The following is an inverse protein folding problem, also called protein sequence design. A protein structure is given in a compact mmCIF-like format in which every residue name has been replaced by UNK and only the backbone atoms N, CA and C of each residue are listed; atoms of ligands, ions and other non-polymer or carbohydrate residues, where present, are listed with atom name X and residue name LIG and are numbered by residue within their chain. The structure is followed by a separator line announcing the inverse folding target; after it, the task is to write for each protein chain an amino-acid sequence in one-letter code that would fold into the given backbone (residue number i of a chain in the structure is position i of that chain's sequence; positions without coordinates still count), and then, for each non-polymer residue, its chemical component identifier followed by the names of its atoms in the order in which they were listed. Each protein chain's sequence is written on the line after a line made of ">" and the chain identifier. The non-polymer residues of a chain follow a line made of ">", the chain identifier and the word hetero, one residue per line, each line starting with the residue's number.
data_IF_154487380778
#
_entry.id   IF_154487380778
#
_cell.length_a   1.000
_cell.length_b   1.000
_cell.length_c   1.000
_cell.angle_alpha   90.00
_cell.angle_beta   90.00
_cell.angle_gamma   90.00
#
_symmetry.space_group_name_H-M   'P 1'
#
loop_
_entity.id
_entity.type
_entity.pdbx_description
1 polymer ?
#
# COMPACT_ATOMS: atom_id res chain seq x y z
N UNK A 1 -48.73 11.01 85.28
CA UNK A 1 -49.70 10.80 84.56
C UNK A 1 -49.49 10.37 83.67
N UNK A 2 -49.53 9.38 83.04
CA UNK A 2 -49.37 8.41 82.18
C UNK A 2 -49.99 9.11 80.83
N UNK A 3 -49.20 9.22 79.99
CA UNK A 3 -49.56 9.99 78.29
C UNK A 3 -50.89 8.75 77.85
N UNK A 4 -51.86 8.82 77.16
CA UNK A 4 -52.51 7.80 76.75
C UNK A 4 -51.30 7.89 75.48
N UNK A 5 -51.14 6.65 74.73
CA UNK A 5 -50.92 6.08 73.29
C UNK A 5 -51.98 7.34 72.10
N UNK A 6 -51.06 7.88 71.21
CA UNK A 6 -52.02 8.45 70.48
C UNK A 6 -52.70 7.75 69.61
N UNK A 7 -52.43 6.13 69.68
CA UNK A 7 -52.88 5.50 68.42
C UNK A 7 -53.78 4.62 68.84
N UNK A 8 -54.42 4.15 69.98
CA UNK A 8 -55.47 3.56 70.87
C UNK A 8 -56.65 4.43 70.06
N UNK A 9 -57.92 3.75 69.64
CA UNK A 9 -59.49 3.89 69.08
C UNK A 9 -59.43 4.78 70.41
N UNK A 10 -59.25 6.37 69.83
CA UNK A 10 -59.97 7.31 70.47
C UNK A 10 -61.80 7.56 70.70
N UNK A 11 -61.82 6.98 72.12
CA UNK A 11 -63.24 7.09 72.54
C UNK A 11 -63.68 8.27 72.52
N UNK A 12 -64.61 8.36 71.79
CA UNK A 12 -66.02 9.44 71.49
C UNK A 12 -65.58 10.53 72.34
N UNK A 13 -65.33 11.64 71.91
CA UNK A 13 -64.95 12.32 72.50
C UNK A 13 -66.10 13.48 72.73
N UNK A 14 -66.50 14.14 74.43
CA UNK A 14 -67.50 14.20 74.69
C UNK A 14 -68.81 15.53 73.60
N UNK A 15 -67.26 16.19 73.02
CA UNK A 15 -67.96 16.94 72.13
C UNK A 15 -68.47 15.89 70.44
N UNK A 16 -67.60 14.76 70.20
CA UNK A 16 -68.08 13.99 69.23
C UNK A 16 -69.07 13.36 69.65
N UNK A 17 -69.81 13.24 70.84
CA UNK A 17 -71.01 12.53 71.13
C UNK A 17 -72.25 13.46 71.16
N UNK A 18 -72.14 14.42 71.38
CA UNK A 18 -72.59 15.73 71.36
C UNK A 18 -73.52 16.11 70.19
N UNK A 19 -72.25 15.77 69.06
CA UNK A 19 -72.29 16.10 67.53
C UNK A 19 -73.53 14.89 67.07
N UNK A 20 -72.92 13.84 67.58
CA UNK A 20 -73.56 12.66 66.88
C UNK A 20 -75.16 12.68 67.63
N UNK A 21 -75.56 13.32 68.49
CA UNK A 21 -76.59 13.42 68.96
C UNK A 21 -77.40 14.80 68.38
N UNK A 22 -76.71 15.46 67.56
CA UNK A 22 -77.38 16.76 67.09
C UNK A 22 -77.90 16.46 65.64
N UNK A 23 -77.11 15.23 64.87
CA UNK A 23 -77.18 14.77 63.48
C UNK A 23 -78.06 13.91 63.87
N UNK A 24 -78.20 12.66 64.76
CA UNK A 24 -79.76 12.15 64.97
C UNK A 24 -80.80 13.01 65.34
N UNK A 25 -80.25 14.33 66.10
CA UNK A 25 -82.10 15.20 66.22
C UNK A 25 -81.90 15.84 64.85
N UNK A 26 -81.30 15.93 63.67
CA UNK A 26 -81.29 16.47 62.62
C UNK A 26 -81.34 17.71 62.41
N UNK A 27 -80.34 18.27 63.98
CA UNK A 27 -80.36 19.92 64.08
C UNK A 27 -79.18 20.56 63.30
N UNK A 28 -78.40 19.33 63.20
CA UNK A 28 -77.20 19.80 62.43
C UNK A 28 -77.32 18.52 61.07
N UNK A 29 -77.09 19.05 60.05
CA UNK A 29 -76.52 17.78 58.46
C UNK A 29 -75.18 17.32 58.73
N UNK A 30 -75.23 16.15 57.94
CA UNK A 30 -73.94 15.67 57.57
C UNK A 30 -73.13 16.48 56.84
N UNK A 31 -73.69 17.71 55.72
CA UNK A 31 -72.91 17.52 54.90
C UNK A 31 -72.71 19.54 55.33
N UNK A 32 -73.25 19.53 56.86
CA UNK A 32 -72.72 20.71 57.43
C UNK A 32 -71.22 20.62 58.15
N UNK A 33 -71.43 19.26 58.98
CA UNK A 33 -69.97 18.82 59.25
C UNK A 33 -68.95 18.80 58.25
N UNK A 34 -69.00 18.20 57.24
CA UNK A 34 -68.26 17.76 56.23
C UNK A 34 -67.62 19.13 56.13
N UNK A 35 -68.58 20.13 55.70
CA UNK A 35 -67.53 21.48 55.29
C UNK A 35 -67.02 22.18 56.53
N UNK A 36 -67.06 21.88 57.47
CA UNK A 36 -66.08 22.29 58.46
C UNK A 36 -64.57 21.05 58.38
N UNK A 37 -64.83 20.21 57.05
CA UNK A 37 -63.81 18.82 57.08
C UNK A 37 -62.70 19.75 56.58
N UNK A 38 -62.85 21.08 56.18
CA UNK A 38 -61.64 21.76 55.01
C UNK A 38 -60.26 20.68 55.43
N UNK A 39 -59.41 20.67 54.74
CA UNK A 39 -58.06 20.23 55.61
C UNK A 39 -57.04 21.80 55.87
N UNK A 40 -56.81 21.91 56.68
CA UNK A 40 -56.04 23.27 57.63
C UNK A 40 -55.03 23.25 56.43
N UNK A 41 -54.40 24.82 55.58
CA UNK A 41 -53.54 25.45 55.10
C UNK A 41 -52.29 24.31 55.32
N UNK A 42 -51.87 24.23 55.96
CA UNK A 42 -50.47 23.23 57.05
C UNK A 42 -50.42 21.91 56.02
N UNK A 43 -51.50 21.34 56.04
CA UNK A 43 -52.03 19.59 55.12
C UNK A 43 -52.21 20.18 54.13
N UNK A 44 -51.84 21.20 53.30
CA UNK A 44 -51.90 21.25 51.89
C UNK A 44 -50.38 21.17 51.45
N UNK A 45 -49.47 21.71 52.48
CA UNK A 45 -48.11 21.90 52.57
C UNK A 45 -47.07 20.82 52.62
N UNK A 46 -47.93 19.52 53.59
CA UNK A 46 -47.52 18.65 54.17
C UNK A 46 -47.33 17.64 52.50
N UNK A 47 -48.50 17.74 52.00
CA UNK A 47 -48.79 16.94 51.02
C UNK A 47 -47.96 17.21 49.63
N UNK A 48 -47.87 18.61 49.64
CA UNK A 48 -46.24 18.98 48.88
C UNK A 48 -45.02 18.67 48.71
N UNK A 49 -44.73 18.54 49.96
CA UNK A 49 -43.51 18.24 50.85
C UNK A 49 -43.10 16.76 50.35
N UNK A 50 -44.46 15.85 50.21
CA UNK A 50 -44.15 14.93 50.47
C UNK A 50 -44.98 14.13 48.75
N UNK A 51 -44.95 14.84 47.87
CA UNK A 51 -44.70 14.73 46.50
C UNK A 51 -43.45 15.39 46.17
N UNK A 52 -42.96 16.28 46.18
CA UNK A 52 -41.48 16.53 45.91
C UNK A 52 -40.85 15.48 46.70
N UNK A 53 -41.01 14.73 48.03
CA UNK A 53 -39.75 13.50 48.01
C UNK A 53 -40.41 12.49 47.20
N UNK A 54 -41.14 12.45 46.85
CA UNK A 54 -41.80 11.31 45.96
C UNK A 54 -40.84 11.54 44.22
N UNK A 55 -41.21 12.93 44.09
CA UNK A 55 -40.13 13.08 43.15
C UNK A 55 -38.73 13.15 43.14
N UNK A 56 -38.10 13.49 43.93
CA UNK A 56 -36.75 13.57 44.56
C UNK A 56 -36.33 11.92 44.20
N UNK A 57 -36.94 11.20 45.25
CA UNK A 57 -37.07 9.78 45.11
C UNK A 57 -36.54 8.98 43.64
N UNK A 58 -37.46 9.37 43.07
CA UNK A 58 -37.55 9.41 41.99
C UNK A 58 -36.77 9.72 40.46
N UNK A 59 -36.41 10.91 40.82
CA UNK A 59 -34.84 11.26 40.31
C UNK A 59 -33.56 10.56 40.29
N UNK A 60 -33.54 10.56 41.86
CA UNK A 60 -32.25 9.83 42.69
C UNK A 60 -32.40 8.35 41.83
N UNK A 61 -33.61 7.74 41.44
CA UNK A 61 -34.05 6.16 41.10
C UNK A 61 -33.29 6.55 39.46
N UNK A 62 -33.89 7.83 38.70
CA UNK A 62 -33.48 7.60 37.13
C UNK A 62 -31.91 7.84 37.12
N UNK A 63 -31.15 8.45 38.23
CA UNK A 63 -29.44 8.67 37.89
C UNK A 63 -28.93 7.41 38.27
N UNK A 64 -29.35 7.00 39.18
CA UNK A 64 -28.46 5.65 39.90
C UNK A 64 -28.76 4.58 38.58
N UNK A 65 -30.10 4.55 37.67
CA UNK A 65 -30.19 3.69 36.05
C UNK A 65 -29.35 3.86 35.30
N UNK A 66 -29.34 5.39 35.32
CA UNK A 66 -28.58 6.08 34.09
C UNK A 66 -27.18 6.11 34.56
N UNK A 67 -26.42 5.96 35.59
CA UNK A 67 -24.83 5.82 36.32
C UNK A 67 -24.51 4.07 35.63
N UNK A 68 -25.91 3.43 36.48
CA UNK A 68 -25.26 2.02 35.71
C UNK A 68 -25.46 1.48 34.16
N UNK A 69 -26.30 2.06 33.48
CA UNK A 69 -26.18 2.07 31.97
C UNK A 69 -24.97 2.52 31.38
N UNK A 70 -24.24 3.66 32.21
CA UNK A 70 -23.57 4.48 31.95
C UNK A 70 -21.95 3.42 31.89
N UNK A 71 -22.02 2.83 32.93
CA UNK A 71 -20.45 1.70 33.65
C UNK A 71 -20.81 0.70 32.53
N UNK A 72 -21.92 0.13 32.53
CA UNK A 72 -22.06 -1.45 31.67
C UNK A 72 -21.18 -0.76 30.21
N UNK A 73 -21.77 0.58 29.97
CA UNK A 73 -21.60 1.17 28.62
C UNK A 73 -20.15 1.27 28.38
N UNK A 74 -19.31 1.53 29.34
CA UNK A 74 -17.50 2.08 29.37
C UNK A 74 -16.91 0.81 29.73
N UNK A 75 -18.11 -0.22 30.02
CA UNK A 75 -17.23 -2.01 30.15
C UNK A 75 -17.51 -2.70 29.24
N UNK A 76 -18.69 -2.64 28.41
CA UNK A 76 -18.76 -3.26 27.31
C UNK A 76 -18.11 -3.46 26.54
N UNK A 77 -17.07 -2.73 25.94
CA UNK A 77 -15.56 -3.19 25.12
C UNK A 77 -14.45 -4.57 25.95
N UNK A 78 -14.86 -4.69 26.95
CA UNK A 78 -14.36 -6.11 27.67
C UNK A 78 -15.13 -7.11 28.43
N UNK A 79 -16.52 -6.86 28.50
CA UNK A 79 -17.29 -7.76 28.86
C UNK A 79 -18.30 -8.44 28.35
N UNK A 80 -18.59 -7.70 27.20
CA UNK A 80 -19.97 -7.92 26.02
C UNK A 80 -19.39 -8.87 24.81
N UNK A 81 -20.17 -9.66 24.90
CA UNK A 81 -19.55 -11.13 24.03
C UNK A 81 -19.54 -10.42 22.45
N UNK A 82 -20.05 -9.60 22.19
CA UNK A 82 -19.82 -8.81 20.87
C UNK A 82 -18.64 -7.97 20.71
N UNK A 83 -17.93 -7.40 21.72
CA UNK A 83 -16.93 -6.83 21.05
C UNK A 83 -15.55 -7.50 21.28
N UNK A 84 -15.65 -8.72 22.68
CA UNK A 84 -15.31 -9.85 22.88
C UNK A 84 -15.09 -10.55 21.18
N UNK A 85 -15.88 -10.70 21.12
CA UNK A 85 -16.16 -11.99 19.89
C UNK A 85 -15.39 -11.30 18.46
N UNK A 86 -15.54 -10.15 18.27
CA UNK A 86 -14.80 -9.34 17.45
C UNK A 86 -13.49 -9.34 17.62
N UNK A 87 -13.03 -9.14 18.73
CA UNK A 87 -11.56 -9.15 19.22
C UNK A 87 -10.75 -10.07 19.09
N UNK A 88 -11.36 -11.45 19.31
CA UNK A 88 -10.96 -12.40 19.51
C UNK A 88 -10.54 -13.11 17.78
N UNK A 89 -11.90 -12.85 17.01
CA UNK A 89 -11.98 -12.62 15.78
C UNK A 89 -9.93 -12.40 15.27
N UNK A 90 -10.01 -11.02 15.34
CA UNK A 90 -9.31 -10.20 14.72
C UNK A 90 -7.37 -10.56 15.62
N UNK A 91 -8.07 -11.46 16.71
CA UNK A 91 -6.26 -12.12 17.38
C UNK A 91 -6.02 -13.45 16.31
N UNK A 92 -7.22 -14.36 16.44
CA UNK A 92 -7.45 -15.42 15.20
C UNK A 92 -6.97 -15.15 14.48
N UNK A 93 -7.10 -14.22 13.31
CA UNK A 93 -6.29 -14.05 12.05
C UNK A 93 -5.48 -13.28 12.22
N UNK A 94 -4.94 -12.64 12.98
CA UNK A 94 -3.68 -12.43 13.09
C UNK A 94 -2.34 -13.72 13.46
N UNK A 95 -2.98 -14.51 14.74
CA UNK A 95 -2.38 -15.86 14.56
C UNK A 95 -2.71 -16.96 13.31
N UNK A 96 -3.55 -17.11 12.72
CA UNK A 96 -2.91 -17.47 11.41
C UNK A 96 -2.39 -17.26 10.42
N UNK A 97 -2.51 -15.49 10.26
CA UNK A 97 -1.26 -15.19 8.95
C UNK A 97 0.50 -15.26 9.77
N UNK A 98 0.71 -15.29 11.25
CA UNK A 98 1.81 -15.84 11.81
C UNK A 98 2.15 -17.66 10.98
N UNK A 99 1.31 -18.25 11.61
CA UNK A 99 1.61 -19.62 11.64
C UNK A 99 1.61 -19.61 9.96
N UNK A 100 1.19 -19.31 8.99
CA UNK A 100 1.28 -19.72 7.58
C UNK A 100 2.86 -19.03 7.50
N UNK A 101 3.15 -17.43 7.91
CA UNK A 101 4.82 -17.40 7.63
C UNK A 101 5.64 -17.96 8.32
N UNK A 102 5.40 -18.63 9.50
CA UNK A 102 5.96 -19.75 9.85
C UNK A 102 5.99 -21.16 9.22
N UNK A 103 5.08 -21.38 8.65
CA UNK A 103 5.09 -22.26 7.87
C UNK A 103 6.04 -22.36 6.46
N UNK A 104 6.10 -21.48 5.98
CA UNK A 104 7.05 -20.83 4.69
C UNK A 104 8.30 -20.59 5.06
N UNK A 105 8.53 -20.25 6.13
CA UNK A 105 9.83 -20.06 6.68
C UNK A 105 10.58 -21.36 7.25
N UNK A 106 9.67 -22.14 7.28
CA UNK A 106 10.26 -23.75 7.40
C UNK A 106 10.18 -24.32 5.91
N UNK A 107 9.39 -24.42 4.87
CA UNK A 107 9.41 -24.73 3.57
C UNK A 107 10.85 -24.10 3.60
N UNK A 108 10.60 -22.70 3.20
CA UNK A 108 12.44 -22.18 2.61
C UNK A 108 13.33 -22.64 3.01
N UNK A 109 13.11 -22.75 4.35
CA UNK A 109 14.26 -23.54 5.16
C UNK A 109 14.57 -24.90 4.45
N UNK A 110 13.57 -25.33 4.46
CA UNK A 110 13.96 -26.85 3.62
C UNK A 110 14.64 -26.64 2.57
N UNK A 111 14.19 -26.34 1.74
CA UNK A 111 14.50 -25.80 0.61
C UNK A 111 16.01 -25.12 0.17
N UNK A 112 15.95 -24.48 1.05
CA UNK A 112 17.66 -23.91 1.29
C UNK A 112 18.87 -24.77 1.71
N UNK A 113 18.23 -25.64 3.11
CA UNK A 113 19.11 -26.72 3.25
C UNK A 113 19.21 -28.09 2.39
N UNK A 114 18.49 -28.11 1.46
CA UNK A 114 18.15 -29.20 0.10
C UNK A 114 19.50 -28.50 -0.67
N UNK A 115 20.95 -29.27 -0.06
CA UNK A 115 22.32 -29.20 -1.64
C UNK A 115 21.66 -28.67 -2.99
N UNK A 116 22.15 -27.80 -3.53
CA UNK A 116 21.72 -27.51 -4.80
C UNK A 116 22.95 -28.61 -5.66
N UNK A 117 23.69 -28.71 -5.07
CA UNK A 117 24.51 -30.17 -5.76
C UNK A 117 24.19 -31.35 -4.61
N UNK A 118 23.87 -33.13 -4.58
CA UNK A 118 24.33 -33.65 -3.93
C UNK A 118 25.58 -33.18 -4.11
N UNK A 119 26.25 -33.12 -2.73
CA UNK A 119 27.82 -33.39 -2.51
C UNK A 119 28.32 -34.44 -3.16
N UNK A 120 27.86 -35.40 -3.84
CA UNK A 120 28.32 -36.55 -4.41
C UNK A 120 26.77 -36.55 -5.68
N UNK A 121 26.95 -36.88 -6.64
CA UNK A 121 26.06 -38.26 -7.53
C UNK A 121 26.21 -39.39 -6.60
N UNK A 122 25.44 -39.98 -6.28
CA UNK A 122 25.99 -41.47 -5.59
C UNK A 122 26.48 -42.79 -7.02
N UNK A 123 27.71 -42.17 -6.89
CA UNK A 123 28.45 -43.37 -7.89
C UNK A 123 28.41 -44.92 -7.24
N UNK A 124 28.06 -45.57 -8.22
CA UNK A 124 28.30 -47.08 -7.37
C UNK A 124 29.82 -47.08 -7.40
N UNK A 125 30.36 -47.83 -6.18
CA UNK A 125 31.64 -48.30 -5.94
C UNK A 125 32.56 -48.79 -7.17
N UNK A 126 31.78 -49.28 -8.23
CA UNK A 126 31.97 -49.86 -9.56
C UNK A 126 33.15 -48.95 -10.20
N UNK A 127 32.25 -47.84 -10.68
CA UNK A 127 32.50 -47.08 -11.31
C UNK A 127 33.18 -45.71 -10.72
N UNK A 128 33.58 -45.38 -9.31
CA UNK A 128 34.33 -44.38 -8.64
C UNK A 128 35.74 -44.40 -9.58
N UNK A 129 36.36 -45.30 -10.02
CA UNK A 129 37.63 -45.35 -10.86
C UNK A 129 37.73 -44.63 -12.59
N UNK A 130 36.21 -44.96 -12.40
CA UNK A 130 35.83 -44.52 -13.93
C UNK A 130 35.60 -42.85 -14.14
N UNK A 131 34.79 -42.66 -12.97
CA UNK A 131 34.67 -41.20 -13.06
C UNK A 131 35.54 -40.39 -12.72
N UNK A 132 36.88 -40.40 -11.72
CA UNK A 132 37.67 -40.21 -10.91
C UNK A 132 38.70 -39.80 -12.41
N UNK A 133 38.59 -40.88 -13.22
CA UNK A 133 40.00 -40.67 -14.64
C UNK A 133 39.09 -40.13 -15.57
N UNK A 134 37.73 -39.87 -16.05
CA UNK A 134 37.18 -39.10 -16.43
C UNK A 134 37.17 -37.66 -16.13
N UNK A 135 37.12 -37.19 -14.52
CA UNK A 135 37.00 -36.18 -14.41
C UNK A 135 38.17 -35.62 -14.53
N UNK A 136 39.31 -36.22 -14.30
CA UNK A 136 40.80 -35.57 -14.54
C UNK A 136 40.89 -35.61 -16.17
N UNK A 137 40.44 -36.28 -16.82
CA UNK A 137 40.66 -35.75 -18.29
C UNK A 137 39.37 -34.68 -19.07
N UNK A 138 38.45 -34.47 -18.21
CA UNK A 138 37.92 -33.36 -18.43
C UNK A 138 38.39 -32.38 -17.90
N UNK A 139 38.71 -31.76 -16.57
CA UNK A 139 39.83 -30.62 -16.07
C UNK A 139 40.61 -30.78 -17.30
N UNK A 140 41.37 -32.06 -17.49
CA UNK A 140 43.03 -31.36 -18.59
C UNK A 140 42.33 -31.07 -19.97
N UNK A 141 41.23 -31.44 -20.23
CA UNK A 141 40.41 -30.83 -21.45
C UNK A 141 39.88 -29.46 -21.32
N UNK A 142 39.47 -29.27 -20.28
CA UNK A 142 39.20 -28.09 -20.11
C UNK A 142 40.53 -27.03 -20.17
N UNK A 143 41.18 -27.19 -19.44
CA UNK A 143 42.93 -26.73 -19.56
C UNK A 143 43.49 -26.31 -21.17
N UNK A 144 43.34 -27.09 -22.08
CA UNK A 144 43.53 -27.51 -23.01
C UNK A 144 42.41 -26.16 -23.77
N UNK A 145 41.77 -26.32 -23.79
CA UNK A 145 40.44 -25.37 -24.57
C UNK A 145 40.51 -24.00 -24.09
N UNK A 146 41.23 -23.63 -22.78
CA UNK A 146 41.24 -22.45 -22.07
C UNK A 146 42.50 -21.60 -22.76
N UNK A 147 43.50 -22.42 -22.72
CA UNK A 147 45.11 -22.12 -23.63
C UNK A 147 44.84 -22.01 -24.59
N UNK A 148 43.73 -22.74 -25.47
CA UNK A 148 43.72 -22.31 -27.32
C UNK A 148 42.47 -21.24 -27.20
N UNK A 149 42.02 -21.15 -26.17
CA UNK A 149 40.86 -19.70 -26.37
C UNK A 149 41.60 -18.21 -26.22
N UNK A 150 42.63 -19.00 -25.30
CA UNK A 150 43.80 -17.42 -25.14
C UNK A 150 44.37 -17.48 -26.01
N UNK A 151 45.08 -18.12 -26.90
CA UNK A 151 45.90 -18.62 -28.14
C UNK A 151 45.19 -17.60 -29.33
N UNK A 152 43.85 -18.15 -29.57
CA UNK A 152 43.09 -17.31 -30.57
C UNK A 152 42.72 -15.70 -30.02
N UNK A 153 42.50 -15.29 -28.94
CA UNK A 153 42.29 -14.21 -28.54
C UNK A 153 44.04 -13.30 -28.49
N UNK A 154 44.41 -13.98 -28.26
CA UNK A 154 45.89 -13.10 -28.40
C UNK A 154 46.42 -13.37 -30.09
N UNK A 155 45.95 -13.40 -30.87
CA UNK A 155 46.30 -13.93 -32.01
C UNK A 155 46.12 -11.99 -32.52
N UNK A 156 47.44 -11.36 -32.42
CA UNK A 156 47.85 -10.24 -32.37
C UNK A 156 47.61 -9.80 -34.53
N UNK A 157 47.07 -8.66 -34.31
CA UNK A 157 47.15 -8.36 -36.00
C UNK A 157 45.89 -8.63 -36.95
N UNK A 158 44.76 -9.22 -36.49
CA UNK A 158 43.86 -9.16 -37.60
C UNK A 158 43.30 -8.12 -37.51
N UNK A 159 42.86 -7.46 -36.35
CA UNK A 159 42.14 -5.93 -36.28
C UNK A 159 43.15 -4.98 -36.59
N UNK A 160 44.17 -5.08 -36.19
CA UNK A 160 45.32 -4.08 -36.50
C UNK A 160 45.18 -4.03 -38.08
N UNK A 161 45.66 -5.00 -38.91
CA UNK A 161 46.19 -5.29 -40.41
C UNK A 161 44.73 -5.13 -40.79
N UNK A 162 43.57 -5.50 -40.59
CA UNK A 162 41.78 -4.97 -41.54
C UNK A 162 41.84 -3.47 -41.11
N UNK A 163 42.93 -2.73 -39.98
CA UNK A 163 42.95 -1.15 -39.71
C UNK A 163 43.51 -0.46 -40.86
N UNK A 164 44.74 -1.27 -40.86
CA UNK A 164 45.78 -0.41 -41.69
C UNK A 164 45.45 -0.89 -43.04
N UNK A 165 44.65 -1.56 -43.63
CA UNK A 165 44.29 -1.93 -45.44
C UNK A 165 42.93 -1.31 -45.26
N UNK A 166 42.23 -0.88 -44.28
CA UNK A 166 41.24 0.58 -44.80
C UNK A 166 41.69 1.88 -44.91
N UNK A 167 42.69 1.37 -44.02
CA UNK A 167 43.42 3.24 -44.43
C UNK A 167 44.24 3.43 -45.51
N UNK A 168 44.73 2.26 -46.02
CA UNK A 168 45.23 2.17 -47.42
C UNK A 168 44.91 2.12 -48.31
N UNK A 169 43.31 1.38 -48.14
CA UNK A 169 42.11 1.82 -48.90
C UNK A 169 41.49 3.12 -49.56
N UNK A 170 41.57 3.96 -48.28
CA UNK A 170 40.60 5.00 -48.57
C UNK A 170 41.52 5.68 -48.80
N UNK A 171 43.13 5.77 -49.08
CA UNK A 171 43.98 6.83 -49.78
C UNK A 171 44.19 6.26 -51.15
N UNK A 172 44.44 5.24 -51.57
CA UNK A 172 43.99 4.69 -52.94
C UNK A 172 42.84 5.60 -53.22
N UNK A 173 42.04 5.75 -52.24
CA UNK A 173 40.79 5.83 -53.54
C UNK A 173 40.65 7.52 -53.04
N UNK A 174 41.31 8.53 -52.52
CA UNK A 174 41.39 9.77 -52.41
C UNK A 174 42.63 9.88 -53.74
N UNK A 175 43.70 9.06 -53.73
CA UNK A 175 44.73 9.15 -55.14
C UNK A 175 44.14 8.99 -56.36
N UNK A 176 43.23 8.29 -56.29
CA UNK A 176 42.41 7.97 -57.90
C UNK A 176 41.39 9.01 -57.91
N UNK A 177 40.73 9.72 -57.42
CA UNK A 177 39.88 11.05 -57.69
C UNK A 177 40.66 11.95 -57.50
N UNK A 178 42.44 12.02 -57.07
CA UNK A 178 42.77 13.56 -57.40
C UNK A 178 43.45 13.14 -59.12
N UNK A 179 43.67 11.66 -59.21
CA UNK A 179 44.21 11.26 -61.00
C UNK A 179 42.65 11.78 -61.61
N UNK A 180 41.82 11.23 -61.54
CA UNK A 180 40.25 11.79 -62.27
C UNK A 180 40.66 13.24 -62.39
N UNK A 181 40.75 14.02 -61.01
CA UNK A 181 40.41 15.43 -61.15
C UNK A 181 41.53 16.11 -62.07
N UNK A 182 42.65 15.31 -62.11
CA UNK A 182 44.11 15.59 -62.88
C UNK A 182 43.64 15.46 -64.50
N UNK A 183 42.80 14.27 -65.05
CA UNK A 183 42.71 14.00 -66.24
C UNK A 183 41.91 14.77 -66.69
N UNK A 184 40.48 15.37 -66.06
CA UNK A 184 39.98 16.26 -66.63
C UNK A 184 40.41 17.48 -66.69
N UNK A 185 41.30 17.89 -65.92
CA UNK A 185 41.68 19.24 -66.29
C UNK A 185 42.77 19.42 -67.21
N UNK A 186 43.24 18.12 -67.70
CA UNK A 186 43.85 18.27 -68.85
C UNK A 186 43.10 18.28 -70.19
N UNK A 187 42.10 17.32 -69.94
CA UNK A 187 41.23 17.58 -70.96
C UNK A 187 40.57 18.70 -71.41
N UNK A 188 40.01 19.83 -70.42
CA UNK A 188 39.66 21.25 -70.63
C UNK A 188 40.54 21.91 -70.92
N UNK A 189 42.36 21.37 -70.54
CA UNK A 189 43.06 22.43 -71.37
C UNK A 189 43.21 22.07 -72.56
N UNK A 190 43.29 20.85 -72.96
CA UNK A 190 43.47 20.58 -74.32
C UNK A 190 42.39 20.73 -75.48
N UNK A 191 40.67 21.27 -74.88
CA UNK A 191 39.81 21.72 -75.67
C UNK A 191 40.37 23.68 -75.79
N UNK A 192 40.70 24.00 -74.72
CA UNK A 192 41.17 25.35 -74.55
C UNK A 192 42.58 25.88 -75.89
N UNK A 193 43.14 24.71 -75.82
CA UNK A 193 43.90 24.81 -76.93
C UNK A 193 43.56 24.50 -78.03
N UNK A 194 42.52 23.62 -78.27
CA UNK A 194 42.21 23.64 -79.34
C UNK A 194 41.21 24.85 -80.13
N UNK A 195 40.02 25.43 -79.09
CA UNK A 195 39.51 26.42 -79.40
C UNK A 195 40.70 27.62 -80.00
N UNK A 196 41.80 27.69 -79.14
CA UNK A 196 42.40 28.85 -79.62
C UNK A 196 42.93 28.81 -80.79
N UNK A 197 43.50 27.59 -81.50
CA UNK A 197 43.67 27.02 -82.91
C UNK A 197 42.74 27.11 -83.67
N UNK A 198 41.39 26.69 -83.66
CA UNK A 198 40.75 26.77 -84.46
C UNK A 198 40.14 28.41 -84.86
N UNK A 199 40.27 29.10 -83.47
CA UNK A 199 40.43 30.84 -83.50
C UNK A 199 40.91 31.47 -84.55
N UNK A 200 42.15 31.30 -84.04
CA UNK A 200 43.64 31.45 -84.93
C UNK A 200 43.33 31.03 -86.82
N UNK A 201 42.57 29.89 -86.61
CA UNK A 201 42.22 29.43 -88.11
C UNK A 201 41.23 30.14 -89.07
N UNK A 202 40.47 30.59 -87.92
CA UNK A 202 39.25 31.26 -88.57
C UNK A 202 39.88 33.05 -88.87
N UNK A 203 41.14 33.41 -88.22
CA UNK A 203 41.30 34.78 -88.56
C UNK A 203 42.45 34.50 -89.77
N UNK A 204 43.10 33.76 -89.68
CA UNK A 204 44.00 33.58 -90.50
C UNK A 204 43.09 32.46 -92.60
N UNK A 205 42.19 32.19 -92.09
CA UNK A 205 41.43 32.03 -92.88
C UNK A 205 40.86 32.90 -94.09
N UNK A 206 40.43 34.53 -93.10
CA UNK A 206 40.24 35.28 -93.66
C UNK A 206 41.09 36.16 -94.25
N UNK A 207 42.83 36.15 -93.79
CA UNK A 207 44.21 36.56 -94.83
C UNK A 207 44.35 36.12 -95.92
N UNK A 208 43.57 34.64 -95.68
CA UNK A 208 43.51 33.64 -96.91
C UNK A 208 42.96 34.11 -98.27
N UNK A 209 41.52 34.36 -98.02
CA UNK A 209 40.50 35.25 -98.87
C UNK A 209 41.10 36.14 -99.42
N UNK A 210 41.92 36.68 -99.34
CA UNK A 210 42.25 38.38 -99.54
C UNK A 210 43.46 37.73 -100.44
N UNK A 211 44.48 37.06 -100.65
CA UNK A 211 45.34 36.35 -101.67
C UNK A 211 45.30 35.71 -102.79
N UNK A 212 44.21 35.27 -102.82
CA UNK A 212 43.70 34.62 -104.35
C UNK A 212 42.22 35.66 -105.28
N UNK A 213 42.43 37.14 -105.04
CA UNK A 213 42.06 38.04 -105.75
C UNK A 213 42.66 39.52 -106.06
N UNK A 214 43.77 39.37 -106.51
CA UNK A 214 44.43 40.07 -107.46
C UNK A 214 46.24 40.05 -107.80
#
# INVERSE_FOLDING_TARGET
>A
MASSNPWDPVQPTAAGLMLARALSAKVVSQGTLDICRKPSACFTYVSEAEQIADLQAEVSRINLETEALQMEKDTADITHPFYLTQKCQALQAMNRHLDAVLKEKRSLRQRLVKPLCRESLPVEAAFHRDVVELLALAVACIGKLETHLLTIRNIPEIPENIRNMRNALAKMDLLVTETEELAEQILEWREKQKGIFENTQLIGGFDSFFKSIR
#
